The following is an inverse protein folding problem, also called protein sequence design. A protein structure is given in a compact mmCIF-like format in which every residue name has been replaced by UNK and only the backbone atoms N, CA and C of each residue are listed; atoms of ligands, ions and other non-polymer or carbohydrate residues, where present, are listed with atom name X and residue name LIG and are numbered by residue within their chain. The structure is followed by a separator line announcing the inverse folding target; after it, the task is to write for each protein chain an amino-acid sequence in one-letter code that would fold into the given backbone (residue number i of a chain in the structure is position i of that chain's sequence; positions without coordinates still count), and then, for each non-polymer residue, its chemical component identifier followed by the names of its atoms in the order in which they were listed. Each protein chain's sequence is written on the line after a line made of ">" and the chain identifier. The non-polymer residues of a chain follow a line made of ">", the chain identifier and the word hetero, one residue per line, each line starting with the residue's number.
data_IF_996447045585
#
_entry.id   IF_996447045585
#
_cell.length_a   1.000
_cell.length_b   1.000
_cell.length_c   1.000
_cell.angle_alpha   90.00
_cell.angle_beta   90.00
_cell.angle_gamma   90.00
#
_symmetry.space_group_name_H-M   'P 1'
#
loop_
_entity.id
_entity.type
_entity.pdbx_description
1 polymer ?
#
# COMPACT_ATOMS: atom_id res chain seq x y z
N UNK A 1 -14.36 7.27 -5.58
CA UNK A 1 -13.14 7.36 -4.85
C UNK A 1 -12.92 7.90 -6.70
N UNK A 2 -11.32 8.71 -6.16
CA UNK A 2 -10.45 8.99 -7.54
C UNK A 2 -8.96 7.83 -7.25
N UNK A 3 -9.04 6.83 -8.34
CA UNK A 3 -7.85 6.06 -8.05
C UNK A 3 -6.17 6.86 -8.72
N UNK A 4 -6.53 6.91 -9.96
CA UNK A 4 -5.40 7.95 -9.82
C UNK A 4 -4.88 9.10 -8.76
N UNK A 5 -5.71 9.39 -7.60
CA UNK A 5 -5.32 9.96 -6.44
C UNK A 5 -4.71 8.71 -5.50
N UNK A 6 -5.38 7.67 -5.03
CA UNK A 6 -4.87 6.77 -4.38
C UNK A 6 -3.17 6.33 -4.82
N UNK A 7 -3.28 6.26 -6.00
CA UNK A 7 -1.88 5.18 -6.83
C UNK A 7 -0.81 7.16 -6.34
N UNK A 8 -1.00 7.99 -6.55
CA UNK A 8 -0.02 9.30 -6.12
C UNK A 8 0.06 9.32 -4.69
N UNK A 9 -0.66 9.16 -3.79
CA UNK A 9 -0.66 9.40 -2.37
C UNK A 9 -0.17 7.90 -1.64
N UNK A 10 0.16 6.76 -2.38
CA UNK A 10 1.03 5.81 -2.41
C UNK A 10 2.58 5.78 -2.83
N UNK A 11 2.91 6.76 -3.91
CA UNK A 11 3.93 6.76 -4.14
C UNK A 11 4.41 7.80 -2.56
N UNK A 12 3.85 8.95 -2.61
CA UNK A 12 4.38 9.86 -2.16
C UNK A 12 4.38 9.17 -0.20
N UNK A 13 3.48 8.13 0.15
CA UNK A 13 4.15 7.32 0.94
C UNK A 13 5.54 6.49 1.15
N UNK A 14 5.55 6.04 0.26
CA UNK A 14 6.89 5.32 -0.14
C UNK A 14 8.19 6.46 0.12
N UNK A 15 7.94 7.81 -0.41
CA UNK A 15 8.69 8.38 -0.14
C UNK A 15 8.88 9.12 1.70
N UNK A 16 8.08 9.09 1.97
CA UNK A 16 7.77 9.48 3.44
C UNK A 16 8.58 8.41 3.91
N UNK A 17 8.53 7.40 3.88
CA UNK A 17 8.93 5.96 4.57
C UNK A 17 10.29 5.96 4.57
N UNK A 18 11.18 6.22 3.19
CA UNK A 18 12.12 6.81 3.14
C UNK A 18 12.67 7.83 3.82
N UNK A 19 12.20 8.99 3.86
CA UNK A 19 12.62 9.85 4.85
C UNK A 19 12.55 9.55 6.68
N UNK A 20 11.47 8.95 6.61
CA UNK A 20 11.62 7.55 8.41
C UNK A 20 13.10 7.31 8.47
N UNK A 21 13.23 6.37 7.36
CA UNK A 21 14.79 5.62 7.57
C UNK A 21 16.06 6.52 7.69
N UNK A 22 15.99 8.06 7.12
CA UNK A 22 16.85 9.17 7.88
C UNK A 22 16.93 9.35 9.22
N UNK A 23 15.84 9.08 10.00
CA UNK A 23 15.95 9.97 11.73
C UNK A 23 16.69 8.74 11.92
N UNK A 24 17.49 9.24 13.17
CA UNK A 24 18.51 8.17 13.89
C UNK A 24 17.65 7.47 15.00
N UNK A 25 16.18 8.43 14.96
CA UNK A 25 15.71 7.74 16.68
C UNK A 25 14.05 7.85 15.83
N UNK A 26 13.47 6.32 15.56
CA UNK A 26 12.06 6.64 14.66
C UNK A 26 11.39 5.67 16.48
N UNK A 27 10.10 6.58 17.04
CA UNK A 27 9.12 6.18 17.94
C UNK A 27 8.73 4.98 17.28
N UNK A 28 8.12 4.33 18.60
CA UNK A 28 7.43 3.01 18.41
C UNK A 28 5.84 3.21 17.28
N UNK A 29 5.33 5.31 17.71
CA UNK A 29 4.26 5.60 17.44
C UNK A 29 4.14 5.38 15.63
N UNK A 30 5.07 6.25 15.08
CA UNK A 30 5.67 6.21 13.70
C UNK A 30 5.74 4.94 12.98
N UNK A 31 6.34 3.54 14.15
CA UNK A 31 6.36 2.30 13.82
C UNK A 31 4.69 2.22 13.44
N UNK A 32 4.00 1.70 14.42
CA UNK A 32 2.75 1.83 14.07
C UNK A 32 2.03 2.27 13.41
N UNK A 33 2.24 3.22 13.28
CA UNK A 33 1.31 3.88 11.94
C UNK A 33 1.72 3.59 10.37
N UNK A 34 2.98 3.43 9.99
CA UNK A 34 3.48 2.86 8.72
C UNK A 34 3.11 1.08 9.20
N UNK A 35 3.20 0.68 9.91
CA UNK A 35 2.66 -0.75 9.79
C UNK A 35 1.31 -0.73 9.68
N UNK A 36 0.27 -0.08 10.20
CA UNK A 36 -1.37 -0.24 10.46
C UNK A 36 -1.80 0.00 8.88
N UNK A 37 -1.82 -1.09 8.54
CA UNK A 37 -2.86 -0.77 7.01
C UNK A 37 -4.05 -0.15 6.53
N UNK A 38 -4.76 -0.08 7.92
CA UNK A 38 -5.88 0.42 7.65
C UNK A 38 -6.12 2.17 8.21
N UNK A 39 -5.21 2.59 8.09
CA UNK A 39 -4.65 4.33 9.02
C UNK A 39 -4.37 5.25 7.35
N UNK A 40 -3.56 4.28 6.08
CA UNK A 40 -3.69 4.44 5.11
C UNK A 40 -5.28 5.10 4.01
N UNK A 41 -5.33 6.38 3.41
CA UNK A 41 -6.25 6.32 2.29
C UNK A 41 -7.00 5.29 2.00
N UNK A 42 -6.31 4.28 0.77
CA UNK A 42 -6.39 3.51 0.53
C UNK A 42 -7.09 2.36 1.51
N UNK A 43 -6.41 1.88 2.49
CA UNK A 43 -6.85 1.05 3.84
C UNK A 43 -8.09 1.38 4.10
N UNK A 44 -8.57 2.81 4.55
CA UNK A 44 -9.73 3.16 4.68
C UNK A 44 -10.79 2.42 3.68
N UNK A 45 -10.27 3.19 2.16
CA UNK A 45 -11.30 2.67 1.09
C UNK A 45 -11.70 1.17 0.98
N UNK A 46 -10.39 0.33 1.36
CA UNK A 46 -10.66 -0.99 1.11
C UNK A 46 -11.19 -1.97 2.33
N UNK A 47 -11.58 -1.20 3.24
CA UNK A 47 -12.28 -1.59 4.42
C UNK A 47 -14.20 -0.57 4.28
N UNK A 48 -14.41 -0.03 3.78
CA UNK A 48 -15.02 0.69 3.13
C UNK A 48 -16.19 0.20 2.86
N UNK A 49 -17.88 0.48 2.96
CA UNK A 49 -18.85 0.04 2.32
C UNK A 49 -18.82 0.15 1.25
N UNK A 50 -17.95 1.51 0.41
CA UNK A 50 -18.05 1.99 -1.10
C UNK A 50 -17.38 1.10 -1.91
N UNK A 51 -16.97 -0.37 -1.19
CA UNK A 51 -16.51 -1.38 -2.35
C UNK A 51 -16.96 -1.97 -2.47
N UNK A 52 -18.57 -1.90 -2.54
CA UNK A 52 -19.58 -2.87 -3.03
C UNK A 52 -20.03 -2.84 -4.25
N UNK A 53 -19.58 -1.07 -4.84
CA UNK A 53 -19.65 -1.26 -6.57
C UNK A 53 -18.45 -2.16 -7.40
N UNK A 54 -17.53 -2.39 -6.30
CA UNK A 54 -16.30 -3.44 -7.17
C UNK A 54 -15.95 -4.72 -6.18
N UNK A 55 -17.39 -5.17 -5.48
CA UNK A 55 -16.91 -6.59 -4.79
C UNK A 55 -16.58 -7.80 -6.33
N UNK A 56 -17.31 -7.40 -7.29
CA UNK A 56 -17.22 -8.79 -8.57
C UNK A 56 -15.75 -8.34 -9.00
N UNK A 57 -14.88 -7.65 -8.44
CA UNK A 57 -13.48 -7.48 -9.09
C UNK A 57 -12.74 -8.54 -8.80
N UNK A 58 -12.51 -9.68 -9.75
CA UNK A 58 -12.04 -10.90 -8.96
C UNK A 58 -10.24 -10.75 -8.12
N UNK A 59 -9.67 -9.46 -8.84
CA UNK A 59 -8.51 -9.68 -7.75
C UNK A 59 -8.47 -8.68 -6.41
N UNK A 60 -9.54 -8.22 -5.96
CA UNK A 60 -9.89 -7.18 -4.88
C UNK A 60 -9.26 -8.22 -3.28
N UNK A 61 -9.50 -9.06 -3.38
CA UNK A 61 -9.42 -9.60 -1.92
C UNK A 61 -7.87 -10.02 -2.22
N UNK A 62 -6.51 -10.08 -3.55
CA UNK A 62 -5.76 -10.15 -3.83
C UNK A 62 -5.17 -8.44 -3.34
N UNK A 63 -6.03 -7.79 -3.86
CA UNK A 63 -5.33 -6.51 -3.21
C UNK A 63 -5.22 -5.89 -2.17
N UNK A 64 -6.51 -6.12 -1.18
CA UNK A 64 -6.70 -6.22 -0.01
C UNK A 64 -5.46 -6.75 0.77
N UNK A 65 -4.90 -8.50 0.00
CA UNK A 65 -3.68 -9.30 1.33
C UNK A 65 -2.31 -8.64 0.36
N UNK A 66 -1.96 -7.99 -0.83
CA UNK A 66 -0.60 -7.42 -1.20
C UNK A 66 -0.52 -5.81 0.19
N UNK A 67 -1.94 -5.13 -0.54
CA UNK A 67 -1.94 -3.78 0.57
C UNK A 67 -1.46 -4.06 2.19
N UNK A 68 -2.12 -5.31 2.80
CA UNK A 68 -1.82 -5.37 3.76
C UNK A 68 -0.16 -5.96 4.29
N UNK A 69 0.05 -6.76 3.50
CA UNK A 69 1.05 -7.32 3.65
C UNK A 69 2.77 -6.00 3.03
N UNK A 70 1.99 -5.34 2.15
CA UNK A 70 3.04 -3.97 2.26
C UNK A 70 3.46 -3.35 3.52
N UNK A 71 2.23 -2.79 4.14
CA UNK A 71 2.73 -2.28 5.20
C UNK A 71 2.69 -3.05 6.49
N UNK A 72 3.05 -4.18 6.37
CA UNK A 72 3.76 -5.29 7.30
C UNK A 72 5.21 -5.27 6.89
N UNK A 73 5.53 -5.34 5.91
CA UNK A 73 6.87 -4.89 5.50
C UNK A 73 7.51 -3.63 5.53
N UNK A 74 6.82 -3.01 5.45
CA UNK A 74 6.93 -1.18 6.16
C UNK A 74 7.67 -1.36 7.34
N UNK A 75 6.96 -1.31 8.64
CA UNK A 75 6.98 -1.77 9.86
C UNK A 75 8.20 -2.88 10.12
N UNK A 76 8.37 -3.70 9.32
CA UNK A 76 9.86 -4.71 9.76
C UNK A 76 11.09 -4.23 9.03
N UNK A 77 10.91 -3.33 7.98
CA UNK A 77 11.98 -2.58 8.04
C UNK A 77 12.38 -1.37 8.21
N UNK A 78 11.49 -0.58 9.02
CA UNK A 78 11.81 0.36 10.01
C UNK A 78 12.03 -0.17 11.11
N UNK A 79 11.76 -1.32 12.29
CA UNK A 79 12.23 -1.96 13.13
C UNK A 79 13.46 -2.41 12.31
N UNK A 80 13.81 -2.92 11.30
CA UNK A 80 15.17 -3.55 11.15
C UNK A 80 16.21 -2.43 11.53
N UNK A 81 15.88 -1.23 10.85
CA UNK A 81 16.10 0.20 10.22
C UNK A 81 16.95 0.38 11.85
N UNK A 82 16.04 0.41 12.72
CA UNK A 82 16.59 0.85 14.20
C UNK A 82 17.05 0.42 15.27
N UNK A 83 17.41 -1.41 14.62
CA UNK A 83 17.99 -2.22 15.52
C UNK A 83 19.31 -2.19 14.51
N UNK A 84 19.70 -1.69 13.71
CA UNK A 84 20.91 -1.78 12.79
C UNK A 84 21.22 -3.34 11.77
N UNK A 85 19.76 -3.92 11.74
CA UNK A 85 19.88 -4.87 11.00
C UNK A 85 19.99 -4.73 9.21
N UNK A 86 20.82 -4.45 8.78
CA UNK A 86 20.86 -4.41 7.81
C UNK A 86 20.63 -5.25 6.48
N UNK A 87 20.48 -6.48 7.17
CA UNK A 87 20.13 -8.00 6.42
C UNK A 87 18.64 -8.14 6.20
N UNK A 88 17.98 -7.97 7.25
CA UNK A 88 16.27 -7.80 7.94
C UNK A 88 15.79 -6.72 7.11
N UNK A 89 16.58 -5.39 7.17
CA UNK A 89 16.72 -3.92 6.54
C UNK A 89 15.52 -4.38 4.78
N UNK A 90 16.95 -4.95 3.89
CA UNK A 90 16.85 -5.30 2.83
C UNK A 90 16.38 -6.27 2.54
N UNK A 91 15.71 -7.78 2.89
CA UNK A 91 14.75 -8.28 3.13
C UNK A 91 13.69 -7.46 3.14
N UNK A 92 13.33 -7.13 4.01
CA UNK A 92 12.15 -6.15 4.11
C UNK A 92 11.58 -4.97 3.10
N UNK A 93 12.90 -4.70 2.59
CA UNK A 93 12.63 -3.77 1.52
C UNK A 93 12.53 -4.36 -0.01
N UNK A 94 12.92 -5.63 0.14
CA UNK A 94 12.82 -6.38 -0.98
C UNK A 94 10.51 -6.70 -1.24
N UNK A 95 10.60 -6.99 -0.11
CA UNK A 95 9.41 -7.28 -0.11
C UNK A 95 8.12 -6.26 0.51
N UNK A 96 8.99 -5.46 0.87
CA UNK A 96 8.06 -4.07 0.52
C UNK A 96 7.67 -3.65 -0.81
N UNK A 97 8.78 -3.44 -1.37
CA UNK A 97 8.98 -3.36 -3.06
C UNK A 97 8.24 -4.15 -4.34
N UNK A 98 8.38 -5.36 -3.59
CA UNK A 98 6.94 -6.52 -4.38
C UNK A 98 5.88 -6.04 -4.25
N UNK A 99 5.40 -6.06 -2.92
CA UNK A 99 3.97 -5.90 -2.39
C UNK A 99 3.31 -4.61 -3.10
N UNK A 100 4.32 -3.52 -3.11
CA UNK A 100 4.15 -2.29 -3.40
C UNK A 100 3.57 -2.35 -5.21
N UNK A 101 4.49 -2.85 -6.30
CA UNK A 101 4.20 -3.17 -7.04
C UNK A 101 2.82 -3.70 -7.91
N UNK A 102 2.51 -5.10 -6.97
CA UNK A 102 1.41 -5.53 -6.55
C UNK A 102 0.23 -4.65 -6.54
N UNK A 103 0.02 -3.62 -5.27
CA UNK A 103 -0.69 -2.79 -5.15
C UNK A 103 -1.42 -2.08 -6.64
N UNK A 104 -0.22 -1.37 -6.92
CA UNK A 104 -0.28 -0.78 -7.96
C UNK A 104 -0.86 -1.15 -9.65
N UNK A 105 -0.51 -2.70 -9.31
CA UNK A 105 -0.83 -3.30 -11.07
C UNK A 105 -2.45 -3.49 -10.68
N UNK A 106 -2.89 -4.09 -9.86
CA UNK A 106 -4.42 -3.95 -9.16
C UNK A 106 -5.05 -3.10 -9.24
N UNK A 107 -4.59 -1.77 -8.54
CA UNK A 107 -5.53 -0.53 -8.62
C UNK A 107 -5.43 0.04 -10.44
N UNK A 108 -4.11 -0.13 -11.04
CA UNK A 108 -4.61 -0.03 -12.72
C UNK A 108 -5.43 -0.86 -13.56
N UNK A 109 -5.10 -2.51 -13.03
CA UNK A 109 -6.44 -3.28 -13.78
C UNK A 109 -8.02 -2.54 -13.21
N UNK A 110 -8.19 -2.27 -11.69
CA UNK A 110 -9.20 -1.63 -11.53
C UNK A 110 -9.51 -0.56 -12.12
N UNK A 111 -8.98 0.27 -12.45
CA UNK A 111 -9.29 1.79 -13.01
C UNK A 111 -9.90 1.65 -15.11
N UNK A 112 -8.60 0.64 -15.11
CA UNK A 112 -9.18 0.04 -16.64
C UNK A 112 -10.71 -0.06 -17.05
N UNK A 113 -11.03 -1.27 -15.89
CA UNK A 113 -12.21 -2.27 -15.70
C UNK A 113 -13.58 -1.30 -15.77
N UNK A 114 -12.96 0.06 -14.82
CA UNK A 114 -14.56 0.73 -15.00
C UNK A 114 -14.50 2.09 -16.11
N UNK A 115 -12.77 2.13 -16.58
CA UNK A 115 -13.14 2.72 -17.89
C UNK A 115 -13.65 2.41 -18.87
N UNK A 116 -13.72 1.00 -19.35
CA UNK A 116 -14.42 0.34 -20.03
C UNK A 116 -15.58 -0.28 -19.61
N UNK A 117 -15.77 -0.11 -18.65
CA UNK A 117 -17.72 -0.34 -18.09
C UNK A 117 -18.70 0.96 -18.37
N UNK A 118 -17.91 1.89 -18.11
CA UNK A 118 -18.22 3.53 -18.73
C UNK A 118 -18.47 3.63 -20.19
N UNK A 119 -17.90 2.98 -21.06
CA UNK A 119 -17.58 3.02 -22.64
C UNK A 119 -18.78 2.13 -23.39
N UNK A 120 -20.07 2.06 -23.14
CA UNK A 120 -20.81 1.48 -23.72
C UNK A 120 -21.08 1.41 -25.10
N UNK A 121 -21.15 0.33 -26.23
CA UNK A 121 -21.04 0.94 -27.65
C UNK A 121 -22.45 1.19 -28.17
N UNK A 122 -22.43 2.43 -28.61
CA UNK A 122 -23.87 2.82 -29.71
C UNK A 122 -24.34 1.77 -30.37
#
# INVERSE_FOLDING_TARGET
>A
MDIDQEILKHLDWIESLVSLMGKQNVSNEEILEVSTHDRCQLGRWLESEDLSAYKDFPDLDALKDSHKAFHRFAGQMVRAVRANDEMQALAAQDGLLAKSREVMDYLAAMQAKCADAGKAPD
#
